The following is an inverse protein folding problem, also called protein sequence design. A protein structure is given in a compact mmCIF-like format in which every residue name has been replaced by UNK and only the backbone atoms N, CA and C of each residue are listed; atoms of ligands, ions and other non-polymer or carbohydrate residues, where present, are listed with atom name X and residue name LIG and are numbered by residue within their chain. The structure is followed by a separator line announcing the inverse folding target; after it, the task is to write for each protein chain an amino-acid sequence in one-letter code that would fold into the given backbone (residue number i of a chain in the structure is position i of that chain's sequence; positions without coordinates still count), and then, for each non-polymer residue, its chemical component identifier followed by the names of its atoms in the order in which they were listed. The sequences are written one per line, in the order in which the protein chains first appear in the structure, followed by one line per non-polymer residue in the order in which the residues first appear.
data_IF_494950603527
#
_entry.id   IF_494950603527
#
_cell.length_a   1.000
_cell.length_b   1.000
_cell.length_c   1.000
_cell.angle_alpha   90.00
_cell.angle_beta   90.00
_cell.angle_gamma   90.00
#
_symmetry.space_group_name_H-M   'P 1'
#
loop_
_entity.id
_entity.type
_entity.pdbx_description
1 polymer ?
#
# COMPACT_ATOMS: atom_id res chain seq x y z
N UNK A 1 -70.06 29.72 -39.26
CA UNK A 1 -69.59 28.01 -38.60
C UNK A 1 -68.41 28.06 -39.47
N UNK A 2 -67.68 27.44 -37.89
CA UNK A 2 -66.24 26.82 -38.48
C UNK A 2 -66.27 26.11 -38.88
N UNK A 3 -64.82 25.29 -39.63
CA UNK A 3 -64.77 24.24 -40.07
C UNK A 3 -63.29 23.52 -40.38
N UNK A 4 -62.67 23.71 -40.17
CA UNK A 4 -61.51 22.42 -40.40
C UNK A 4 -60.30 23.09 -41.51
N UNK A 5 -58.95 23.50 -41.10
CA UNK A 5 -57.60 23.45 -41.73
C UNK A 5 -57.04 22.41 -40.74
N UNK A 6 -56.21 21.47 -41.72
CA UNK A 6 -55.66 20.40 -40.93
C UNK A 6 -54.12 21.40 -41.40
N UNK A 7 -53.52 21.38 -40.35
CA UNK A 7 -51.93 21.59 -40.47
C UNK A 7 -50.96 20.20 -40.29
N UNK A 8 -50.41 19.78 -40.95
CA UNK A 8 -49.39 18.71 -40.38
C UNK A 8 -47.91 19.45 -40.86
N UNK A 9 -47.65 18.33 -39.22
CA UNK A 9 -46.10 18.22 -38.88
C UNK A 9 -44.95 18.70 -39.47
N UNK A 10 -43.89 19.57 -39.55
CA UNK A 10 -42.59 19.38 -39.89
C UNK A 10 -42.00 20.94 -39.57
N UNK A 11 -40.92 20.23 -38.24
CA UNK A 11 -39.76 19.67 -38.03
C UNK A 11 -39.23 20.47 -37.64
N UNK A 12 -37.75 20.64 -36.83
CA UNK A 12 -36.72 21.19 -37.11
C UNK A 12 -36.47 21.38 -35.31
N UNK A 13 -36.34 20.57 -34.04
CA UNK A 13 -35.51 20.27 -33.25
C UNK A 13 -34.31 20.52 -33.71
N UNK A 14 -33.35 21.40 -33.58
CA UNK A 14 -31.66 21.34 -33.70
C UNK A 14 -31.33 21.16 -31.99
N UNK A 15 -30.79 19.50 -31.65
CA UNK A 15 -30.62 19.27 -30.40
C UNK A 15 -28.79 19.73 -31.02
N UNK A 16 -28.50 20.55 -30.54
CA UNK A 16 -26.86 20.78 -29.99
C UNK A 16 -26.52 19.90 -29.24
N UNK A 17 -25.87 18.48 -29.91
CA UNK A 17 -25.08 17.72 -29.29
C UNK A 17 -23.82 18.45 -28.53
N UNK A 18 -24.13 18.66 -27.25
CA UNK A 18 -22.94 18.89 -26.82
C UNK A 18 -21.75 18.01 -26.64
N UNK A 19 -21.27 17.41 -27.57
CA UNK A 19 -20.12 16.69 -27.62
C UNK A 19 -19.02 17.66 -27.11
N UNK A 20 -19.42 17.37 -25.28
CA UNK A 20 -18.05 17.72 -24.63
C UNK A 20 -17.05 16.80 -24.99
N UNK A 21 -16.22 16.67 -25.97
CA UNK A 21 -15.10 15.72 -25.74
C UNK A 21 -14.49 16.34 -24.51
N UNK A 22 -14.60 15.23 -23.51
CA UNK A 22 -13.45 15.55 -22.27
C UNK A 22 -12.14 15.47 -22.30
N UNK A 23 -11.68 16.40 -23.28
CA UNK A 23 -10.15 17.04 -22.90
C UNK A 23 -9.74 16.40 -21.31
N UNK A 24 -9.25 15.25 -21.06
CA UNK A 24 -8.91 14.65 -19.79
C UNK A 24 -7.40 15.56 -19.72
N UNK A 25 -7.85 16.11 -18.63
CA UNK A 25 -6.54 17.19 -17.89
C UNK A 25 -5.36 15.63 -17.86
N UNK A 26 -4.15 16.23 -18.45
CA UNK A 26 -3.25 15.14 -17.85
C UNK A 26 -2.97 14.63 -16.87
N UNK A 27 -3.56 13.13 -17.18
CA UNK A 27 -3.39 12.31 -15.97
C UNK A 27 -1.46 12.64 -15.76
N UNK A 28 -1.02 12.53 -14.49
CA UNK A 28 0.10 12.80 -13.94
C UNK A 28 0.33 11.94 -13.37
N UNK A 29 1.09 10.78 -14.46
CA UNK A 29 1.79 9.22 -14.53
C UNK A 29 2.34 9.31 -13.43
N UNK A 30 2.32 8.21 -12.04
CA UNK A 30 2.73 8.34 -11.11
C UNK A 30 4.21 7.40 -11.93
N UNK A 31 5.56 7.18 -11.45
CA UNK A 31 6.84 6.39 -11.81
C UNK A 31 7.27 6.40 -10.70
N UNK A 32 7.35 5.25 -9.86
CA UNK A 32 7.93 4.72 -8.57
C UNK A 32 8.29 3.61 -8.82
N UNK A 33 9.22 3.20 -7.92
CA UNK A 33 9.38 1.38 -7.33
C UNK A 33 9.06 1.32 -6.33
N UNK A 34 8.55 -0.21 -5.52
CA UNK A 34 7.56 -0.49 -4.38
C UNK A 34 8.12 -1.50 -4.60
N UNK A 35 8.25 -1.64 -2.89
CA UNK A 35 7.92 -3.21 -2.26
C UNK A 35 6.42 -3.19 -1.28
N UNK A 36 6.13 -4.73 -1.21
CA UNK A 36 4.74 -4.91 -0.61
C UNK A 36 5.48 -5.26 0.94
N UNK A 37 5.28 -4.67 2.03
CA UNK A 37 4.70 -5.38 3.44
C UNK A 37 3.37 -5.96 3.71
N UNK A 38 3.03 -7.42 4.06
CA UNK A 38 2.05 -7.76 4.67
C UNK A 38 2.06 -8.46 5.67
N UNK A 39 1.00 -7.90 6.45
CA UNK A 39 0.68 -8.88 7.82
C UNK A 39 0.76 -10.55 7.62
N UNK A 40 0.20 -10.96 6.72
CA UNK A 40 -0.08 -12.30 6.29
C UNK A 40 0.37 -12.49 5.17
N UNK A 41 0.84 -13.88 4.60
CA UNK A 41 0.74 -14.55 3.06
C UNK A 41 -0.44 -13.99 2.69
N UNK A 42 -0.30 -13.15 2.26
CA UNK A 42 -1.35 -12.52 0.92
C UNK A 42 -1.19 -13.25 0.03
N UNK A 43 -2.08 -14.51 -0.43
CA UNK A 43 -1.69 -15.19 -1.86
C UNK A 43 -3.07 -14.72 -2.20
N UNK A 44 -2.93 -14.44 -3.63
CA UNK A 44 -3.93 -14.33 -4.83
C UNK A 44 -4.12 -12.84 -4.44
N UNK A 45 -4.09 -11.87 -3.99
CA UNK A 45 -3.55 -10.50 -4.38
C UNK A 45 -1.91 -10.37 -5.54
N UNK A 46 -2.88 -9.07 -6.22
CA UNK A 46 -2.10 -8.27 -7.37
C UNK A 46 -2.23 -7.44 -7.07
N UNK A 47 -1.49 -6.18 -8.32
CA UNK A 47 -2.26 -4.49 -8.33
C UNK A 47 -2.15 -4.47 -9.77
N UNK A 48 -3.20 -3.02 -10.44
CA UNK A 48 -3.43 -3.12 -11.80
C UNK A 48 -3.02 -2.13 -12.22
N UNK A 49 -2.26 -2.15 -13.42
CA UNK A 49 -1.54 -1.06 -14.14
C UNK A 49 -2.37 -1.00 -15.30
N UNK A 50 -2.72 0.54 -15.50
CA UNK A 50 -3.63 0.73 -16.50
C UNK A 50 -2.78 1.06 -17.90
N UNK A 51 -2.91 0.16 -18.71
CA UNK A 51 -1.83 0.36 -20.46
C UNK A 51 -2.86 1.23 -21.01
N UNK A 52 -2.21 2.73 -21.45
CA UNK A 52 -2.72 3.37 -22.21
C UNK A 52 -2.36 3.35 -23.37
N UNK A 53 -3.09 2.39 -24.21
CA UNK A 53 -2.79 2.02 -25.98
C UNK A 53 -4.03 3.02 -26.31
N UNK A 54 -3.56 4.10 -27.52
CA UNK A 54 -4.72 4.67 -27.81
C UNK A 54 -4.95 4.15 -28.67
N UNK A 55 -6.68 3.56 -28.49
CA UNK A 55 -7.47 2.82 -30.08
C UNK A 55 -9.03 3.12 -29.37
N UNK A 56 -8.93 3.48 -30.59
CA UNK A 56 -10.71 3.57 -31.13
C UNK A 56 -11.73 2.90 -30.46
N UNK A 57 -11.66 1.85 -30.46
CA UNK A 57 -13.13 0.94 -29.77
C UNK A 57 -12.88 0.70 -28.39
N UNK A 58 -13.77 0.93 -27.80
CA UNK A 58 -15.01 0.47 -26.78
C UNK A 58 -14.73 -1.21 -26.22
N UNK A 59 -13.73 -1.49 -25.19
CA UNK A 59 -13.69 -2.88 -24.82
C UNK A 59 -14.33 -2.83 -23.32
N UNK A 60 -14.69 -4.12 -22.38
CA UNK A 60 -14.89 -3.94 -21.24
C UNK A 60 -13.73 -3.48 -20.46
N UNK A 61 -13.63 -2.61 -19.58
CA UNK A 61 -12.41 -1.92 -18.56
C UNK A 61 -11.55 -3.34 -18.41
N UNK A 62 -12.24 -3.98 -17.98
CA UNK A 62 -10.99 -5.21 -17.25
C UNK A 62 -9.90 -5.81 -18.74
N UNK A 63 -9.49 -5.57 -20.16
CA UNK A 63 -8.90 -5.62 -20.98
C UNK A 63 -7.81 -4.54 -21.27
N UNK A 64 -8.21 -3.37 -20.36
CA UNK A 64 -7.23 -2.10 -20.77
C UNK A 64 -6.12 -2.15 -19.42
N UNK A 65 -6.14 -3.28 -18.62
CA UNK A 65 -4.95 -2.83 -17.43
C UNK A 65 -4.26 -4.29 -17.25
N UNK A 66 -2.86 -4.10 -17.02
CA UNK A 66 -1.74 -5.35 -16.54
C UNK A 66 -1.69 -5.55 -15.15
N UNK A 67 -2.13 -6.63 -14.93
CA UNK A 67 -2.02 -7.12 -13.54
C UNK A 67 -0.84 -7.80 -13.16
N UNK A 68 -0.20 -7.11 -12.33
CA UNK A 68 1.27 -7.52 -11.75
C UNK A 68 1.16 -8.14 -10.53
N UNK A 69 1.22 -9.93 -10.40
CA UNK A 69 1.49 -10.35 -9.38
C UNK A 69 2.34 -10.28 -8.18
N UNK A 70 1.88 -9.93 -6.70
CA UNK A 70 2.70 -9.77 -5.87
C UNK A 70 2.95 -10.83 -5.21
N UNK A 71 4.46 -11.00 -4.95
CA UNK A 71 5.07 -11.80 -4.40
C UNK A 71 5.63 -11.78 -2.98
N UNK A 72 5.18 -12.32 -2.14
CA UNK A 72 5.59 -12.05 -0.60
C UNK A 72 6.21 -12.90 -0.10
N UNK A 73 8.09 -12.77 0.02
CA UNK A 73 8.56 -13.46 0.44
C UNK A 73 8.11 -14.25 1.76
N UNK A 74 8.69 -14.97 2.51
CA UNK A 74 8.58 -16.27 4.18
C UNK A 74 8.94 -15.11 5.13
N UNK A 75 9.82 -13.82 4.45
CA UNK A 75 9.76 -12.62 5.68
C UNK A 75 9.06 -11.63 5.41
N UNK A 76 7.80 -11.71 4.82
CA UNK A 76 6.89 -11.34 4.80
C UNK A 76 7.02 -9.40 3.81
N UNK A 77 8.24 -9.47 2.91
CA UNK A 77 8.57 -8.55 2.39
C UNK A 77 8.48 -8.93 0.84
N UNK A 78 7.96 -8.54 -0.05
CA UNK A 78 8.15 -9.03 -1.67
C UNK A 78 9.35 -8.13 -2.04
N UNK A 79 9.80 -8.88 -3.40
CA UNK A 79 10.49 -7.75 -4.39
C UNK A 79 10.44 -6.36 -4.87
N UNK A 80 10.98 -5.51 -5.51
CA UNK A 80 10.56 -4.41 -5.66
C UNK A 80 10.25 -4.52 -7.17
N UNK A 81 9.11 -4.02 -7.06
CA UNK A 81 8.34 -4.10 -8.54
C UNK A 81 8.42 -1.76 -9.18
N UNK A 82 8.12 -1.98 -10.55
CA UNK A 82 8.23 -0.36 -10.77
C UNK A 82 6.37 -0.45 -11.02
N UNK A 83 6.05 0.55 -10.83
CA UNK A 83 4.99 0.94 -11.25
C UNK A 83 5.20 2.42 -12.18
N UNK A 84 4.29 2.52 -13.76
CA UNK A 84 4.24 3.60 -14.23
C UNK A 84 3.13 3.70 -15.05
N UNK A 85 2.00 4.40 -14.23
CA UNK A 85 0.85 4.56 -14.71
C UNK A 85 -0.25 5.87 -13.97
N UNK A 86 -1.83 6.19 -14.20
CA UNK A 86 -1.98 7.00 -13.57
C UNK A 86 -2.32 6.99 -12.23
N UNK A 87 -2.65 7.42 -11.06
CA UNK A 87 -3.12 7.66 -9.85
C UNK A 87 -5.06 7.46 -10.37
N UNK A 88 -5.70 6.55 -9.59
CA UNK A 88 -4.92 5.65 -8.46
C UNK A 88 -4.63 4.27 -8.68
N UNK A 89 -3.04 4.14 -7.88
CA UNK A 89 -2.96 2.33 -8.17
C UNK A 89 -3.95 1.82 -7.23
N UNK A 90 -4.55 0.67 -8.10
CA UNK A 90 -5.45 -0.24 -7.21
C UNK A 90 -5.19 -1.34 -6.92
N UNK A 91 -5.24 -1.92 -5.49
CA UNK A 91 -4.99 -3.08 -5.53
C UNK A 91 -5.98 -3.91 -5.61
N UNK A 92 -6.11 -5.05 -6.18
CA UNK A 92 -6.86 -5.89 -6.60
C UNK A 92 -6.49 -7.56 -5.95
N UNK A 93 -8.19 -8.39 -5.52
CA UNK A 93 -7.73 -9.80 -5.09
C UNK A 93 -7.95 -10.42 -6.83
N UNK A 94 -7.28 -11.37 -6.96
CA UNK A 94 -6.93 -12.06 -7.99
C UNK A 94 -7.98 -13.32 -8.21
N UNK A 95 -8.09 -13.95 -9.51
CA UNK A 95 -8.22 -15.46 -9.41
C UNK A 95 -7.69 -15.86 -10.92
N UNK A 96 -6.92 -17.45 -10.91
CA UNK A 96 -6.21 -18.12 -11.93
C UNK A 96 -4.60 -17.73 -11.69
N UNK A 97 -3.82 -18.50 -12.20
CA UNK A 97 -2.58 -18.59 -12.63
C UNK A 97 -2.16 -18.00 -13.77
N UNK A 98 -0.78 -17.36 -14.08
CA UNK A 98 0.25 -17.09 -14.78
C UNK A 98 -0.86 -16.58 -15.83
N UNK A 99 -0.93 -16.65 -17.01
CA UNK A 99 -1.50 -15.59 -18.09
C UNK A 99 -3.18 -15.26 -18.01
N UNK A 100 -3.36 -16.49 -16.75
CA UNK A 100 -4.78 -16.62 -17.10
C UNK A 100 -4.83 -15.72 -15.59
N UNK A 101 -4.31 -14.82 -14.99
CA UNK A 101 -5.14 -14.23 -13.90
C UNK A 101 -5.75 -13.06 -14.01
N UNK A 102 -7.08 -12.91 -13.10
CA UNK A 102 -7.89 -12.22 -13.72
C UNK A 102 -8.37 -11.48 -12.13
N UNK A 103 -8.37 -10.22 -12.14
CA UNK A 103 -8.93 -9.26 -10.96
C UNK A 103 -10.23 -9.89 -10.66
N UNK A 104 -10.88 -10.00 -9.49
CA UNK A 104 -12.08 -10.45 -8.78
C UNK A 104 -12.70 -9.28 -8.43
N UNK A 105 -12.26 -8.67 -7.92
CA UNK A 105 -12.96 -7.21 -6.65
C UNK A 105 -11.28 -6.43 -6.17
N UNK A 106 -11.71 -5.21 -6.13
CA UNK A 106 -10.95 -3.98 -6.01
C UNK A 106 -10.72 -3.89 -3.69
N UNK A 107 -9.49 -4.23 -3.12
CA UNK A 107 -9.27 -4.50 -2.19
C UNK A 107 -8.74 -3.52 -1.38
N UNK A 108 -8.12 -2.36 -2.24
CA UNK A 108 -7.68 -1.29 -2.02
C UNK A 108 -7.22 -0.52 -3.08
N UNK A 109 -6.78 1.11 -2.49
CA UNK A 109 -6.24 1.82 -2.92
C UNK A 109 -5.29 3.05 -2.82
N UNK A 110 -4.30 3.69 -3.50
CA UNK A 110 -3.42 4.47 -3.42
C UNK A 110 -3.88 5.62 -4.13
N UNK A 111 -4.71 6.39 -3.50
CA UNK A 111 -5.27 7.98 -4.23
C UNK A 111 -4.06 9.21 -4.03
N UNK A 112 -3.14 8.78 -3.25
CA UNK A 112 -2.07 9.93 -3.03
C UNK A 112 -1.46 9.70 -4.23
N UNK A 113 -1.04 11.31 -4.27
CA UNK A 113 -0.46 11.94 -5.91
C UNK A 113 0.95 11.66 -5.76
N UNK A 114 1.32 12.37 -4.20
CA UNK A 114 3.08 12.10 -4.04
C UNK A 114 3.43 10.58 -3.22
N UNK A 115 3.81 9.71 -4.25
CA UNK A 115 4.61 8.42 -4.13
C UNK A 115 5.67 8.77 -4.01
N UNK A 116 6.68 8.43 -2.63
CA UNK A 116 8.11 8.64 -2.98
C UNK A 116 8.54 7.64 -3.88
N UNK A 117 10.17 7.99 -4.66
CA UNK A 117 10.11 7.36 -5.31
C UNK A 117 10.50 5.87 -5.11
N UNK A 118 11.04 5.59 -3.90
CA UNK A 118 11.01 4.00 -3.66
C UNK A 118 9.92 3.97 -2.45
N UNK A 119 8.95 3.66 -2.47
CA UNK A 119 8.09 3.42 -2.10
C UNK A 119 8.14 2.35 -0.96
N UNK A 120 7.60 1.93 0.16
CA UNK A 120 6.88 0.83 1.10
C UNK A 120 5.23 0.52 1.38
N UNK A 121 4.86 0.04 0.25
CA UNK A 121 3.34 -0.36 0.50
C UNK A 121 3.63 -1.71 1.84
N UNK A 122 2.91 -1.24 2.78
CA UNK A 122 2.37 -1.77 4.08
C UNK A 122 0.68 -1.83 4.19
N UNK A 123 0.40 -3.33 3.66
CA UNK A 123 -0.50 -3.96 3.51
C UNK A 123 -1.49 -4.07 5.03
N UNK A 124 -2.51 -3.63 5.86
CA UNK A 124 -3.02 -3.83 6.77
C UNK A 124 -4.66 -4.18 6.75
N UNK A 125 -4.78 -5.40 7.51
CA UNK A 125 -6.49 -5.54 7.50
C UNK A 125 -7.04 -4.24 7.43
N UNK A 126 -8.30 -3.96 7.04
CA UNK A 126 -9.47 -3.64 7.13
C UNK A 126 -10.90 -4.43 7.33
N UNK A 127 -11.95 -3.55 7.45
CA UNK A 127 -13.20 -3.46 7.25
C UNK A 127 -13.51 -4.45 5.91
N UNK A 128 -14.79 -5.63 6.20
CA UNK A 128 -15.09 -6.16 4.70
C UNK A 128 -14.23 -6.64 3.64
N UNK A 129 -13.27 -7.18 4.00
CA UNK A 129 -12.17 -7.81 3.22
C UNK A 129 -11.38 -7.03 2.00
N UNK A 130 -11.28 -5.67 2.86
CA UNK A 130 -10.38 -5.07 2.14
C UNK A 130 -9.02 -4.64 2.71
N UNK A 131 -7.95 -3.90 1.97
CA UNK A 131 -6.89 -3.54 2.63
C UNK A 131 -6.62 -1.89 2.97
N UNK A 132 -5.77 -1.69 4.38
CA UNK A 132 -5.38 -0.11 4.52
C UNK A 132 -3.98 -0.61 3.64
N UNK A 133 -3.81 0.58 2.91
CA UNK A 133 -2.67 0.71 2.49
C UNK A 133 -1.96 1.72 3.02
N UNK A 134 -0.39 1.78 3.85
CA UNK A 134 0.00 2.77 4.07
C UNK A 134 1.49 2.79 3.27
N UNK A 135 1.25 4.01 2.82
CA UNK A 135 2.74 4.06 1.98
C UNK A 135 4.10 4.89 2.54
N UNK A 136 5.20 4.05 2.81
CA UNK A 136 6.69 4.77 3.66
C UNK A 136 7.30 5.20 2.36
N UNK A 137 8.51 6.02 2.54
CA UNK A 137 9.53 6.20 2.00
C UNK A 137 10.35 5.31 2.67
N UNK A 138 10.66 4.83 1.67
CA UNK A 138 12.02 3.32 1.70
C UNK A 138 13.19 3.90 1.31
N UNK A 139 13.15 4.95 0.60
CA UNK A 139 14.60 5.15 0.00
C UNK A 139 15.23 5.56 1.11
N UNK A 140 16.90 5.12 0.85
CA UNK A 140 18.13 5.07 1.80
C UNK A 140 18.11 6.60 2.50
N UNK A 141 17.96 7.73 2.27
CA UNK A 141 18.11 8.59 2.69
C UNK A 141 16.45 8.77 3.68
N UNK A 142 15.79 8.44 3.41
CA UNK A 142 14.20 8.49 4.99
C UNK A 142 14.34 7.11 5.51
N UNK A 143 14.89 6.13 5.03
CA UNK A 143 15.33 4.76 5.99
C UNK A 143 16.81 4.61 5.77
N UNK A 144 17.78 5.31 6.41
CA UNK A 144 19.36 4.73 6.22
C UNK A 144 19.59 3.43 6.78
N UNK A 145 20.76 2.71 6.60
CA UNK A 145 21.75 1.95 7.36
C UNK A 145 21.82 2.10 8.92
N UNK A 146 21.51 1.09 9.87
CA UNK A 146 21.64 1.25 11.36
C UNK A 146 20.65 1.68 11.71
N UNK A 147 19.36 2.05 11.06
CA UNK A 147 18.28 2.34 11.40
C UNK A 147 17.23 1.04 12.29
N UNK A 148 16.03 1.66 13.18
CA UNK A 148 14.88 0.94 13.64
C UNK A 148 13.50 1.91 12.88
N UNK A 149 13.05 0.77 12.52
CA UNK A 149 11.39 1.34 12.24
C UNK A 149 10.45 0.92 12.73
N UNK A 150 9.77 1.48 13.84
CA UNK A 150 8.46 0.92 14.48
C UNK A 150 7.36 1.29 13.62
N UNK A 151 6.24 0.16 13.87
CA UNK A 151 5.36 -0.19 12.77
C UNK A 151 4.49 -0.80 13.53
N UNK A 152 2.86 -0.13 14.15
CA UNK A 152 2.46 -0.52 14.74
C UNK A 152 1.03 -1.27 13.95
N UNK A 153 0.56 -1.90 13.76
CA UNK A 153 -0.47 -3.12 12.68
C UNK A 153 -1.18 -3.22 14.21
N UNK A 154 -0.93 -3.65 15.28
CA UNK A 154 -2.00 -4.08 16.66
C UNK A 154 -2.89 -2.74 16.40
N UNK A 155 -4.16 -3.45 16.83
CA UNK A 155 -5.38 -2.28 17.27
C UNK A 155 -4.91 -1.47 18.69
N UNK A 156 -4.25 -2.03 19.15
CA UNK A 156 -3.82 -1.58 20.70
C UNK A 156 -2.56 -0.37 20.44
N UNK A 157 -2.40 0.19 21.27
CA UNK A 157 -1.45 1.21 21.64
C UNK A 157 -0.25 0.88 22.21
N UNK A 158 0.96 0.59 21.52
CA UNK A 158 2.69 -0.08 21.85
C UNK A 158 3.39 1.00 22.40
N UNK A 159 4.35 0.51 23.65
CA UNK A 159 5.16 1.84 24.02
C UNK A 159 6.47 0.85 24.56
N UNK A 160 7.65 1.30 24.55
CA UNK A 160 9.05 0.89 24.67
C UNK A 160 10.14 2.11 24.43
N UNK A 161 11.35 1.28 24.75
CA UNK A 161 12.40 1.81 24.47
C UNK A 161 13.30 1.67 23.66
N UNK A 162 13.93 1.99 22.53
CA UNK A 162 15.09 1.44 21.77
C UNK A 162 16.45 2.46 22.02
N UNK A 163 17.22 1.45 22.49
CA UNK A 163 18.47 2.31 23.34
C UNK A 163 18.34 3.65 24.19
N UNK A 164 17.39 2.80 24.75
CA UNK A 164 16.85 3.58 26.02
C UNK A 164 16.17 5.25 26.25
N UNK A 165 15.95 5.40 24.71
CA UNK A 165 14.94 6.04 24.24
C UNK A 165 13.52 5.64 24.25
N UNK A 166 12.69 6.62 24.75
CA UNK A 166 11.17 5.87 24.83
C UNK A 166 10.54 6.10 23.57
N UNK A 167 9.16 5.55 23.48
CA UNK A 167 8.48 5.37 22.10
C UNK A 167 7.20 5.31 22.80
N UNK A 168 6.23 5.53 21.81
CA UNK A 168 4.63 5.54 21.88
C UNK A 168 3.96 5.62 20.79
N UNK A 169 3.20 4.46 19.90
CA UNK A 169 2.93 4.55 18.79
C UNK A 169 1.24 3.84 18.93
N UNK A 170 0.21 4.62 18.61
CA UNK A 170 -0.48 4.34 18.95
C UNK A 170 -1.40 3.96 17.65
N UNK A 171 -2.55 3.20 17.45
CA UNK A 171 -3.78 3.30 16.08
C UNK A 171 -4.23 4.80 15.07
N UNK A 172 -3.55 5.75 15.40
CA UNK A 172 -3.86 6.61 14.72
C UNK A 172 -2.46 7.09 13.78
N UNK A 173 -1.53 6.85 14.42
CA UNK A 173 -0.40 6.76 13.82
C UNK A 173 0.93 5.43 14.15
N UNK A 174 0.19 4.83 13.00
CA UNK A 174 0.73 3.34 12.69
C UNK A 174 1.69 3.18 12.45
N UNK A 175 3.05 4.35 12.40
CA UNK A 175 4.53 4.25 12.11
C UNK A 175 4.96 5.72 12.92
N UNK A 176 6.20 5.37 12.86
CA UNK A 176 7.08 5.90 13.84
C UNK A 176 8.58 6.41 12.60
N UNK A 177 8.93 7.52 12.73
CA UNK A 177 10.05 7.53 11.96
C UNK A 177 10.85 6.85 12.65
N UNK A 178 11.93 6.43 11.21
CA UNK A 178 13.09 5.52 11.86
C UNK A 178 14.61 6.06 12.35
N UNK A 179 15.03 5.51 13.57
CA UNK A 179 15.89 5.60 14.86
C UNK A 179 16.91 5.09 14.51
N UNK A 180 18.43 6.06 14.74
CA UNK A 180 19.65 5.44 14.68
C UNK A 180 19.77 4.69 15.98
N UNK A 181 20.23 3.74 15.42
CA UNK A 181 21.03 2.62 16.54
C UNK A 181 21.93 2.44 16.96
N UNK A 182 22.45 1.97 17.58
CA UNK A 182 23.99 1.22 17.92
C UNK A 182 24.23 -0.25 16.84
N UNK A 183 24.92 -0.41 17.00
CA UNK A 183 25.69 -2.05 16.49
C UNK A 183 24.57 -3.17 17.56
N UNK A 184 24.49 -2.46 18.83
CA UNK A 184 23.60 -3.63 19.47
C UNK A 184 22.84 -2.76 20.48
N UNK A 185 21.37 -2.76 19.18
CA UNK A 185 20.81 -1.73 20.16
C UNK A 185 19.80 -2.82 21.19
N UNK A 186 19.47 -2.32 21.74
CA UNK A 186 18.40 -2.96 23.49
C UNK A 186 16.93 -2.58 23.00
N UNK A 187 15.93 -3.11 22.68
CA UNK A 187 14.65 -2.65 22.66
C UNK A 187 13.62 -3.50 23.50
N UNK A 188 12.96 -3.00 23.93
CA UNK A 188 11.95 -3.36 25.46
C UNK A 188 10.79 -2.59 25.02
N UNK A 189 9.60 -3.66 24.68
CA UNK A 189 8.07 -2.85 24.29
C UNK A 189 7.09 -3.45 25.15
N UNK A 190 6.24 -3.51 25.36
CA UNK A 190 4.68 -3.65 25.64
C UNK A 190 3.58 -2.90 25.22
N UNK A 191 2.62 -3.73 25.09
CA UNK A 191 0.88 -2.74 25.38
C UNK A 191 0.44 -3.07 26.78
N UNK A 192 -0.46 -1.86 26.73
CA UNK A 192 -1.46 -2.29 28.14
C UNK A 192 -2.65 -2.71 27.71
N UNK A 193 -2.81 -4.07 28.69
CA UNK A 193 -4.18 -4.17 28.74
C UNK A 193 -4.44 -4.42 29.88
N UNK A 194 -5.86 -3.91 30.42
CA UNK A 194 -6.88 -4.19 31.53
C UNK A 194 -6.08 -3.63 32.27
N UNK A 195 -5.12 -2.03 32.12
CA UNK A 195 -4.05 -1.25 33.25
C UNK A 195 -2.72 -1.76 33.52
N UNK A 196 -3.01 -3.03 32.71
CA UNK A 196 -1.13 -3.93 32.86
C UNK A 196 -0.66 -4.07 31.69
N UNK A 197 0.67 -3.38 31.70
CA UNK A 197 1.52 -3.77 30.75
C UNK A 197 1.96 -5.01 30.44
N UNK A 198 1.83 -5.51 29.45
CA UNK A 198 2.54 -6.25 28.72
C UNK A 198 3.69 -6.75 28.08
N UNK A 199 5.03 -7.45 28.34
CA UNK A 199 6.08 -7.10 27.64
C UNK A 199 5.71 -7.99 26.48
N UNK A 200 5.96 -7.69 25.38
CA UNK A 200 5.85 -8.15 24.11
C UNK A 200 7.00 -8.26 23.01
N UNK A 201 8.22 -7.59 23.65
CA UNK A 201 9.37 -7.70 23.03
C UNK A 201 10.65 -7.05 24.03
N UNK A 202 11.62 -7.79 24.41
CA UNK A 202 12.66 -7.66 25.26
C UNK A 202 13.92 -8.32 24.95
N UNK A 203 14.64 -7.65 23.78
CA UNK A 203 15.65 -8.26 23.30
C UNK A 203 16.88 -7.04 22.81
N UNK A 204 17.80 -7.62 22.84
CA UNK A 204 19.22 -7.20 22.17
C UNK A 204 19.41 -7.49 20.64
N UNK A 205 19.10 -6.85 19.65
CA UNK A 205 19.30 -6.27 18.46
C UNK A 205 20.77 -6.21 17.87
N UNK A 206 21.29 -7.14 17.04
CA UNK A 206 22.68 -6.50 16.22
C UNK A 206 22.15 -6.19 15.00
N UNK A 207 22.83 -4.88 15.00
CA UNK A 207 22.39 -4.09 13.54
C UNK A 207 23.20 -3.74 12.64
N UNK A 208 23.78 -4.47 11.56
CA UNK A 208 24.88 -3.46 10.83
C UNK A 208 25.01 -2.42 10.17
N UNK A 209 25.97 -1.88 9.86
CA UNK A 209 26.01 -0.55 9.31
C UNK A 209 25.11 -0.12 8.04
N UNK A 210 24.67 -0.98 7.25
CA UNK A 210 23.87 -1.52 5.54
C UNK A 210 22.33 -1.93 6.67
N UNK A 211 22.46 -2.62 7.58
CA UNK A 211 21.09 -2.92 8.19
C UNK A 211 20.13 -2.22 8.28
N UNK A 212 18.88 -2.34 7.89
CA UNK A 212 17.62 -1.75 8.64
C UNK A 212 16.54 -2.52 9.32
N UNK A 213 15.93 -2.49 9.90
CA UNK A 213 15.47 -3.00 11.16
C UNK A 213 13.81 -2.55 11.52
N UNK A 214 12.69 -3.47 10.78
CA UNK A 214 11.46 -3.07 11.01
C UNK A 214 10.54 -3.58 12.26
N UNK A 215 10.39 -3.26 13.27
CA UNK A 215 10.04 -4.03 13.92
C UNK A 215 8.63 -3.57 13.76
N UNK A 216 7.98 -4.64 13.44
CA UNK A 216 6.32 -4.52 13.08
C UNK A 216 5.25 -5.80 14.38
N UNK A 217 4.86 -4.73 14.83
CA UNK A 217 3.19 -5.49 15.96
C UNK A 217 2.00 -5.58 15.37
N UNK A 218 1.55 -6.74 15.24
CA UNK A 218 0.85 -6.99 14.78
C UNK A 218 -0.41 -7.84 15.82
N UNK A 219 -1.45 -7.56 14.73
CA UNK A 219 -2.48 -8.02 15.90
C UNK A 219 -2.71 -9.27 16.26
N UNK A 220 -3.20 -10.16 17.65
CA UNK A 220 -3.25 -11.69 18.30
C UNK A 220 -3.90 -12.26 16.92
N UNK A 221 -3.24 -13.32 16.71
CA UNK A 221 -4.29 -14.88 15.70
C UNK A 221 -5.40 -15.08 16.50
N UNK A 222 -5.89 -14.75 17.40
CA UNK A 222 -7.19 -15.19 18.17
C UNK A 222 -7.56 -14.42 19.41
N UNK A 223 -8.92 -14.66 19.67
CA UNK A 223 -9.31 -13.31 20.80
C UNK A 223 -8.37 -13.90 22.37
N UNK A 224 -7.79 -12.81 22.75
CA UNK A 224 -6.87 -13.02 24.30
C UNK A 224 -5.74 -13.36 24.19
N UNK A 225 -5.57 -13.65 22.98
CA UNK A 225 -3.72 -13.87 22.61
C UNK A 225 -3.04 -12.44 22.77
N UNK A 226 -1.74 -12.20 22.77
CA UNK A 226 -0.48 -11.40 22.88
C UNK A 226 -0.39 -11.14 21.47
N UNK A 227 -0.01 -9.48 21.56
CA UNK A 227 0.48 -8.53 19.97
C UNK A 227 1.41 -9.70 19.64
N UNK A 228 1.77 -9.63 18.32
CA UNK A 228 2.90 -10.31 17.82
C UNK A 228 3.58 -9.47 17.29
N UNK A 229 5.02 -10.11 17.62
CA UNK A 229 6.42 -8.73 17.11
C UNK A 229 7.00 -9.95 16.09
N UNK A 230 7.22 -9.03 14.67
CA UNK A 230 7.97 -9.69 13.38
C UNK A 230 9.05 -8.37 13.59
N UNK A 231 10.24 -9.08 13.48
CA UNK A 231 11.36 -8.40 13.09
C UNK A 231 11.90 -8.39 11.52
N UNK A 232 11.78 -7.66 11.11
CA UNK A 232 12.16 -7.63 9.66
C UNK A 232 13.59 -7.12 9.04
N UNK A 233 14.07 -7.38 8.37
CA UNK A 233 15.90 -7.01 8.16
C UNK A 233 15.95 -6.77 7.11
N UNK A 234 16.52 -5.99 5.93
CA UNK A 234 16.82 -5.27 5.38
C UNK A 234 18.22 -4.72 5.10
N UNK A 235 18.77 -5.08 3.84
CA UNK A 235 19.85 -4.36 3.78
C UNK A 235 19.95 -3.02 2.86
N UNK A 236 20.71 -1.95 2.99
CA UNK A 236 20.80 -1.12 2.41
C UNK A 236 21.67 -1.41 0.46
N UNK A 237 20.73 -1.52 -0.62
CA UNK A 237 21.68 -1.92 -1.37
C UNK A 237 22.03 -0.40 -2.24
N UNK A 238 23.00 0.37 -2.25
CA UNK A 238 23.39 1.33 -3.15
C UNK A 238 23.93 0.34 -4.46
N UNK A 239 23.07 0.95 -5.37
CA UNK A 239 23.56 0.57 -6.50
C UNK A 239 25.24 0.75 -6.61
N UNK A 240 25.88 0.04 -7.33
CA UNK A 240 27.49 0.24 -7.73
C UNK A 240 27.00 1.13 -8.66
N UNK A 241 27.97 2.00 -8.67
CA UNK A 241 28.03 3.46 -9.47
C UNK A 241 28.35 2.50 -10.64
N UNK A 242 28.15 3.01 -11.89
CA UNK A 242 28.32 2.39 -13.15
C UNK A 242 29.72 3.03 -14.10
#
# INVERSE_FOLDING_TARGET
MNGRRFLVVLGGVILFSNLVVAQSAPQTALDFEFSVMAWERMRDVGYAQIKTEARSKPRPVAADFEILPLRISSQGRSDLYRYEGPAPVRLVATSGEGDALRATRMIGAITDQRIPRQAMLMLGPAADDALTVTVLDDSPAAFPGQHVRVVNLAEEPIQGTIDGQTFRVDTTRATLAPRRVGENARIGVAFERQGRPIVVFDQSLRVGAEERVMLVFLPPFREGADVRVRVVRDQVFEPAEP
#
